data_IF_097193031503
#
_entry.id   IF_097193031503
#
_cell.length_a   1.000
_cell.length_b   1.000
_cell.length_c   1.000
_cell.angle_alpha   90.00
_cell.angle_beta   90.00
_cell.angle_gamma   90.00
#
_symmetry.space_group_name_H-M   'P 1'
#
loop_
_entity.id
_entity.type
_entity.pdbx_description
1 polymer ?
#
# COMPACT_ATOMS: atom_id res chain seq x y z
N UNK A 1 9.78 -80.02 -1.53
CA UNK A 1 8.87 -79.24 -0.63
C UNK A 1 9.73 -77.92 0.14
N UNK A 2 9.57 -76.56 -0.68
CA UNK A 2 9.86 -75.63 0.26
C UNK A 2 9.77 -74.46 -0.48
N UNK A 3 8.93 -73.97 0.98
CA UNK A 3 7.98 -72.66 -0.28
C UNK A 3 9.27 -70.92 0.18
N UNK A 4 9.50 -70.21 -1.63
CA UNK A 4 10.10 -69.27 -1.39
C UNK A 4 8.99 -68.23 -1.54
N UNK A 5 8.70 -66.98 -0.81
CA UNK A 5 7.48 -66.15 -0.46
C UNK A 5 8.23 -65.04 -1.72
N UNK A 6 8.00 -64.51 -2.89
CA UNK A 6 8.06 -63.64 -3.64
C UNK A 6 7.73 -62.39 -2.65
N UNK A 7 9.18 -61.19 -2.02
CA UNK A 7 8.80 -59.59 -1.27
C UNK A 7 8.44 -59.17 -2.70
N UNK A 8 7.38 -58.41 -2.83
CA UNK A 8 7.48 -57.48 -3.47
C UNK A 8 8.09 -56.22 -3.05
N UNK A 9 9.49 -55.83 -3.61
CA UNK A 9 9.91 -54.37 -3.24
C UNK A 9 9.20 -52.93 -4.09
N UNK A 10 8.40 -52.70 -3.29
CA UNK A 10 7.75 -51.21 -4.15
C UNK A 10 8.60 -50.18 -4.27
N UNK A 11 9.37 -50.01 -4.87
CA UNK A 11 9.92 -48.67 -5.12
C UNK A 11 9.64 -47.60 -5.09
N UNK A 12 9.50 -46.92 -3.89
CA UNK A 12 8.24 -45.26 -3.73
C UNK A 12 9.14 -44.52 -4.72
N UNK A 13 9.09 -44.29 -5.82
CA UNK A 13 9.56 -43.28 -6.60
C UNK A 13 9.69 -41.50 -5.72
N UNK A 14 10.22 -40.96 -4.85
CA UNK A 14 9.90 -39.62 -4.54
C UNK A 14 10.37 -38.91 -5.81
N UNK A 15 8.98 -38.39 -6.99
CA UNK A 15 9.33 -37.16 -8.12
C UNK A 15 9.51 -36.09 -6.79
N UNK A 16 10.51 -35.53 -6.85
CA UNK A 16 11.55 -34.52 -6.24
C UNK A 16 10.35 -33.21 -7.18
N UNK A 17 9.80 -32.37 -6.44
CA UNK A 17 9.57 -31.21 -7.18
C UNK A 17 10.18 -30.68 -7.71
N UNK A 18 10.84 -30.08 -8.93
CA UNK A 18 11.71 -28.40 -8.56
C UNK A 18 10.64 -27.86 -8.60
N UNK A 19 10.76 -26.69 -7.79
CA UNK A 19 10.28 -25.59 -7.07
C UNK A 19 10.25 -24.49 -9.03
N UNK A 20 9.44 -24.39 -9.41
CA UNK A 20 9.15 -23.72 -11.02
C UNK A 20 9.19 -22.19 -10.11
N UNK A 21 10.21 -21.49 -9.83
CA UNK A 21 9.93 -20.18 -9.99
C UNK A 21 9.09 -19.13 -11.12
N UNK A 22 8.09 -18.77 -10.43
CA UNK A 22 7.04 -18.11 -10.92
C UNK A 22 7.33 -16.62 -11.87
N UNK A 23 8.38 -16.36 -12.82
CA UNK A 23 8.20 -15.69 -13.85
C UNK A 23 7.40 -14.85 -13.77
N UNK A 24 6.66 -13.75 -12.53
CA UNK A 24 6.00 -12.63 -13.14
C UNK A 24 7.02 -11.63 -14.02
N UNK A 25 5.84 -11.37 -15.22
CA UNK A 25 6.58 -10.56 -15.93
C UNK A 25 6.62 -8.96 -15.16
N UNK A 26 7.73 -8.46 -15.35
CA UNK A 26 7.35 -7.27 -14.85
C UNK A 26 6.68 -6.71 -15.57
N UNK A 27 5.06 -5.83 -15.50
CA UNK A 27 4.28 -5.30 -16.24
C UNK A 27 4.75 -3.33 -16.41
N UNK A 28 5.75 -3.37 -17.27
CA UNK A 28 6.01 -1.72 -17.11
C UNK A 28 5.11 -1.09 -17.69
N UNK A 29 4.36 -0.40 -16.75
CA UNK A 29 3.57 0.57 -17.54
C UNK A 29 4.37 1.82 -18.25
N UNK A 30 3.93 2.12 -20.10
CA UNK A 30 4.06 2.82 -20.83
C UNK A 30 4.43 4.60 -20.24
N UNK A 31 4.98 5.57 -20.27
CA UNK A 31 4.92 6.98 -20.31
C UNK A 31 3.16 7.13 -20.65
N UNK A 32 3.17 6.71 -21.82
CA UNK A 32 1.51 7.56 -22.25
C UNK A 32 0.79 6.81 -21.39
N UNK A 33 0.50 5.46 -20.72
CA UNK A 33 -0.07 4.98 -20.40
C UNK A 33 -0.38 5.51 -18.80
N UNK A 34 0.79 5.81 -18.06
CA UNK A 34 0.92 6.70 -16.84
C UNK A 34 0.11 7.93 -17.07
N UNK A 35 0.58 8.96 -18.31
CA UNK A 35 0.10 10.15 -18.47
C UNK A 35 -1.56 9.99 -18.66
N UNK A 36 -1.76 9.19 -19.11
CA UNK A 36 -3.60 9.25 -18.88
C UNK A 36 -4.67 9.04 -18.02
N UNK A 37 -3.52 8.06 -16.95
CA UNK A 37 -3.70 7.89 -15.45
C UNK A 37 -3.50 8.82 -14.43
N UNK A 38 -2.55 9.77 -14.78
CA UNK A 38 -1.88 11.08 -14.34
C UNK A 38 -3.61 12.06 -14.36
N UNK A 39 -4.16 12.20 -15.79
CA UNK A 39 -5.14 12.96 -16.19
C UNK A 39 -6.24 12.75 -15.55
N UNK A 40 -6.80 11.38 -15.78
CA UNK A 40 -7.84 10.77 -14.89
C UNK A 40 -8.29 10.79 -13.46
N UNK A 41 -6.80 10.96 -12.67
CA UNK A 41 -6.73 11.15 -10.97
C UNK A 41 -6.88 12.68 -11.55
N UNK A 42 -6.21 13.77 -11.89
CA UNK A 42 -6.54 15.26 -12.33
C UNK A 42 -7.97 15.86 -12.10
N UNK A 43 -8.79 15.39 -13.04
CA UNK A 43 -10.04 15.09 -13.26
C UNK A 43 -10.55 14.79 -11.83
N UNK A 44 -10.64 13.70 -11.30
CA UNK A 44 -11.53 13.23 -10.09
C UNK A 44 -10.88 14.23 -8.96
N UNK A 45 -9.90 14.62 -8.85
CA UNK A 45 -9.50 15.65 -8.07
C UNK A 45 -9.96 16.64 -7.77
N UNK A 46 -10.17 17.45 -9.42
CA UNK A 46 -10.87 18.45 -9.39
C UNK A 46 -12.72 18.46 -8.95
N UNK A 47 -12.91 17.69 -9.19
CA UNK A 47 -14.57 16.95 -9.43
C UNK A 47 -14.59 17.17 -7.59
N UNK A 48 -14.20 16.20 -6.93
CA UNK A 48 -14.03 16.39 -5.45
C UNK A 48 -13.48 18.03 -5.36
N UNK A 49 -12.84 17.91 -4.86
CA UNK A 49 -12.72 19.68 -4.78
C UNK A 49 -13.28 20.43 -5.12
N UNK A 50 -14.10 20.85 -6.07
CA UNK A 50 -15.80 21.23 -6.43
C UNK A 50 -16.75 20.83 -5.20
N UNK A 51 -17.01 19.81 -5.08
CA UNK A 51 -17.82 19.14 -4.14
C UNK A 51 -17.78 19.70 -3.21
N UNK A 52 -16.55 19.49 -2.49
CA UNK A 52 -15.61 20.07 -1.26
C UNK A 52 -16.56 21.75 -1.23
N UNK A 53 -16.02 22.53 -2.07
CA UNK A 53 -16.30 24.03 -1.93
C UNK A 53 -17.67 24.41 -1.65
N UNK A 54 -18.43 23.37 -2.25
CA UNK A 54 -20.31 23.54 -2.41
C UNK A 54 -20.56 23.08 -1.45
N UNK A 55 -19.97 22.32 -0.35
CA UNK A 55 -20.50 21.46 0.85
C UNK A 55 -20.13 23.06 1.72
N UNK A 56 -19.13 23.74 1.65
CA UNK A 56 -18.60 24.81 2.35
C UNK A 56 -19.52 26.28 2.25
N UNK A 57 -20.08 26.44 1.02
CA UNK A 57 -20.80 27.30 0.79
C UNK A 57 -21.87 27.35 1.44
N UNK A 58 -22.45 26.00 1.08
CA UNK A 58 -23.65 25.46 1.99
C UNK A 58 -23.87 25.89 3.65
N UNK A 59 -22.43 25.22 3.87
CA UNK A 59 -22.37 24.95 5.40
C UNK A 59 -22.99 26.16 5.75
N UNK A 60 -21.74 27.41 5.60
CA UNK A 60 -21.62 29.28 5.25
C UNK A 60 -23.56 29.33 5.55
N UNK A 61 -24.00 28.91 4.67
CA UNK A 61 -25.46 29.54 4.82
C UNK A 61 -26.48 28.75 6.11
N UNK A 62 -25.63 27.41 6.05
CA UNK A 62 -26.55 27.08 7.40
C UNK A 62 -25.93 27.97 8.51
N UNK A 63 -24.99 27.98 9.02
CA UNK A 63 -24.61 28.83 9.58
C UNK A 63 -24.72 30.12 10.03
N UNK A 64 -24.83 31.07 8.97
CA UNK A 64 -25.60 32.19 9.11
C UNK A 64 -27.16 32.08 9.62
N UNK A 65 -28.11 31.07 8.87
CA UNK A 65 -29.02 31.20 9.68
C UNK A 65 -28.95 30.72 11.40
N UNK A 66 -28.35 29.77 11.36
CA UNK A 66 -28.37 28.98 12.74
C UNK A 66 -27.88 30.61 13.82
N UNK A 67 -26.76 30.80 13.27
CA UNK A 67 -26.31 32.06 14.10
C UNK A 67 -27.49 33.60 14.59
N UNK A 68 -28.37 33.61 13.32
CA UNK A 68 -29.37 34.80 13.16
C UNK A 68 -30.85 33.86 14.59
N UNK A 69 -30.90 32.19 14.44
CA UNK A 69 -31.70 31.39 15.46
C UNK A 69 -31.53 31.24 16.88
N UNK A 70 -29.92 31.64 16.67
CA UNK A 70 -29.23 31.63 18.16
C UNK A 70 -29.06 30.58 19.11
N UNK A 71 -28.82 29.06 17.87
CA UNK A 71 -28.66 28.01 17.94
C UNK A 71 -27.39 27.48 18.27
N UNK A 72 -27.18 28.25 19.46
CA UNK A 72 -25.69 27.72 19.72
C UNK A 72 -25.12 26.22 19.80
N UNK A 73 -25.94 25.41 20.11
CA UNK A 73 -25.53 24.01 20.31
C UNK A 73 -25.06 23.53 18.52
N UNK A 74 -26.32 23.82 17.79
CA UNK A 74 -25.92 23.41 15.93
C UNK A 74 -25.20 24.01 15.16
N UNK A 75 -24.94 25.31 15.95
CA UNK A 75 -23.91 26.16 15.46
C UNK A 75 -22.24 26.00 15.68
N UNK A 76 -22.03 25.62 16.85
CA UNK A 76 -20.81 24.96 16.86
C UNK A 76 -20.57 23.81 16.05
N UNK A 77 -21.26 22.70 16.20
CA UNK A 77 -21.41 21.23 15.14
C UNK A 77 -21.31 21.72 13.61
N UNK A 78 -21.39 22.74 13.00
CA UNK A 78 -21.16 23.56 11.81
C UNK A 78 -20.12 24.01 11.49
N UNK A 79 -19.60 24.80 12.53
CA UNK A 79 -18.52 25.61 12.92
C UNK A 79 -17.08 24.26 12.77
N UNK A 80 -17.10 23.49 13.19
CA UNK A 80 -16.31 22.05 13.39
C UNK A 80 -16.42 21.37 11.88
N UNK A 81 -17.95 21.61 11.67
CA UNK A 81 -17.56 20.81 9.88
C UNK A 81 -16.77 21.40 9.39
N UNK A 82 -16.66 22.70 9.34
CA UNK A 82 -16.75 23.81 8.14
C UNK A 82 -15.00 23.56 8.68
N UNK A 83 -14.90 23.27 9.52
CA UNK A 83 -12.99 23.02 9.79
C UNK A 83 -12.12 21.56 9.12
N UNK A 84 -12.77 21.06 9.29
CA UNK A 84 -13.11 19.75 8.77
C UNK A 84 -12.83 19.98 7.16
N UNK A 85 -14.03 20.47 6.23
CA UNK A 85 -14.07 20.52 5.18
C UNK A 85 -12.88 21.11 4.80
N UNK A 86 -12.30 22.17 5.50
CA UNK A 86 -11.39 22.97 4.37
C UNK A 86 -10.11 21.98 5.07
N UNK A 87 -9.82 21.68 5.88
CA UNK A 87 -8.66 20.75 6.16
C UNK A 87 -8.42 19.98 4.62
N UNK A 88 -10.10 19.33 4.67
CA UNK A 88 -9.83 18.15 3.51
C UNK A 88 -9.71 19.14 2.08
N UNK A 89 -10.11 20.51 1.60
CA UNK A 89 -10.28 21.33 0.71
C UNK A 89 -8.50 21.14 0.42
N UNK A 90 -7.58 21.69 1.86
CA UNK A 90 -6.12 21.87 1.82
C UNK A 90 -5.32 20.47 1.43
N UNK A 91 -5.73 19.44 1.51
CA UNK A 91 -5.28 18.16 1.31
C UNK A 91 -5.50 17.70 -0.51
N UNK A 92 -6.61 18.08 -0.99
CA UNK A 92 -7.11 17.54 -1.88
C UNK A 92 -5.98 18.56 -3.04
N UNK A 93 -6.44 20.33 -2.14
CA UNK A 93 -5.23 20.82 -3.64
C UNK A 93 -3.95 20.59 -3.28
N UNK A 94 -2.94 19.69 -2.32
CA UNK A 94 -1.62 19.38 -2.39
C UNK A 94 -1.71 18.47 -3.04
N UNK A 95 -2.45 17.32 -2.73
CA UNK A 95 -2.96 16.25 -3.66
C UNK A 95 -2.63 16.59 -5.20
N UNK A 96 -3.42 17.70 -5.97
CA UNK A 96 -3.35 18.16 -7.17
C UNK A 96 -2.24 18.87 -7.43
N UNK A 97 -1.08 19.74 -6.56
CA UNK A 97 -0.20 20.11 -6.88
C UNK A 97 0.70 19.12 -6.88
N UNK A 98 0.94 18.09 -6.50
CA UNK A 98 1.52 16.67 -6.70
C UNK A 98 1.25 15.97 -7.62
N UNK A 99 -0.14 16.06 -7.95
CA UNK A 99 -0.33 15.36 -9.79
C UNK A 99 0.26 15.95 -10.63
N UNK A 100 0.46 17.79 -10.66
CA UNK A 100 0.90 18.65 -11.81
C UNK A 100 2.39 18.47 -11.54
N UNK A 101 3.10 18.27 -10.33
CA UNK A 101 4.17 18.21 -10.61
C UNK A 101 4.94 19.67 -10.10
N UNK A 102 3.72 20.61 -9.33
CA UNK A 102 4.38 21.66 -8.59
C UNK A 102 5.11 21.67 -7.20
N UNK A 103 4.30 20.93 -6.67
CA UNK A 103 5.01 19.78 -5.69
C UNK A 103 6.33 19.10 -5.94
N UNK A 104 7.11 18.84 -5.15
CA UNK A 104 8.74 18.18 -5.30
C UNK A 104 7.70 16.99 -4.66
N UNK A 105 8.12 16.17 -5.94
CA UNK A 105 7.77 14.92 -5.51
C UNK A 105 8.54 13.98 -3.84
N UNK A 106 7.57 13.60 -3.16
CA UNK A 106 8.33 12.88 -1.96
C UNK A 106 9.19 11.93 -2.60
N UNK A 107 10.49 11.80 -2.56
CA UNK A 107 11.46 11.01 -3.62
C UNK A 107 10.83 9.85 -3.32
N UNK A 108 10.49 8.99 -4.48
CA UNK A 108 10.07 8.04 -4.79
C UNK A 108 10.85 6.96 -4.43
N UNK A 109 10.85 6.07 -3.14
CA UNK A 109 11.92 4.91 -3.32
C UNK A 109 11.98 3.81 -4.09
N UNK A 110 13.05 4.17 -4.92
CA UNK A 110 13.25 3.57 -5.61
C UNK A 110 13.47 2.07 -5.32
N UNK A 111 12.42 1.04 -5.32
CA UNK A 111 12.62 -0.30 -4.27
C UNK A 111 13.59 -0.77 -5.51
N UNK A 112 14.80 -1.17 -5.26
CA UNK A 112 15.96 -1.66 -5.88
C UNK A 112 15.51 -3.37 -5.95
N UNK A 113 15.40 -4.26 -7.00
CA UNK A 113 15.04 -5.76 -6.26
C UNK A 113 16.29 -6.23 -6.26
N UNK A 114 15.89 -6.44 -4.48
CA UNK A 114 16.84 -7.95 -4.29
C UNK A 114 17.34 -8.48 -5.20
N UNK A 115 18.67 -8.57 -5.67
CA UNK A 115 18.77 -9.84 -6.50
C UNK A 115 19.15 -10.87 -5.28
N UNK A 116 18.47 -11.89 -5.42
CA UNK A 116 18.50 -13.27 -4.38
C UNK A 116 20.12 -14.05 -4.42
N UNK A 117 21.03 -13.45 -4.15
CA UNK A 117 22.43 -14.46 -4.03
C UNK A 117 22.10 -15.91 -3.55
N UNK A 118 22.55 -16.48 -4.22
CA UNK A 118 22.78 -17.79 -3.92
C UNK A 118 23.56 -17.81 -2.81
N UNK A 119 22.52 -18.55 -1.49
CA UNK A 119 23.04 -19.69 -0.50
C UNK A 119 24.10 -20.36 -0.52
N UNK A 120 25.32 -19.44 -0.21
CA UNK A 120 26.52 -20.84 -0.08
C UNK A 120 26.74 -20.57 1.40
N UNK A 121 26.45 -21.95 2.12
CA UNK A 121 26.67 -22.20 3.55
C UNK A 121 27.84 -21.83 4.28
N UNK A 122 28.07 -21.50 5.14
CA UNK A 122 28.71 -21.79 6.07
C UNK A 122 29.07 -21.19 6.95
N UNK A 123 28.56 -21.24 8.39
CA UNK A 123 28.43 -20.24 9.69
C UNK A 123 30.13 -20.57 10.66
N UNK A 124 30.85 -20.06 11.65
CA UNK A 124 29.83 -19.51 12.91
C UNK A 124 30.16 -18.25 13.66
N UNK A 125 29.32 -17.52 13.73
CA UNK A 125 29.63 -16.56 15.64
C UNK A 125 30.69 -15.89 16.14
N UNK A 126 30.57 -14.65 16.34
CA UNK A 126 30.61 -14.20 17.43
C UNK A 126 29.61 -12.83 17.66
N UNK A 127 29.55 -12.72 19.32
CA UNK A 127 28.59 -12.15 19.98
C UNK A 127 28.11 -10.70 19.73
N UNK A 128 26.62 -10.28 20.47
CA UNK A 128 26.29 -8.91 21.22
C UNK A 128 25.26 -8.55 20.44
N UNK A 129 24.24 -8.15 21.62
CA UNK A 129 22.85 -7.63 21.32
C UNK A 129 22.04 -7.95 20.29
N UNK A 130 20.70 -7.60 21.46
CA UNK A 130 19.37 -8.63 20.43
C UNK A 130 19.24 -6.86 19.47
N UNK A 131 19.71 -7.02 18.50
CA UNK A 131 19.18 -6.58 17.46
C UNK A 131 17.55 -6.37 17.36
N UNK A 132 17.00 -5.39 17.46
CA UNK A 132 15.71 -5.37 17.21
C UNK A 132 15.40 -5.71 15.26
N UNK A 133 15.16 -6.89 14.63
CA UNK A 133 14.60 -6.99 13.44
C UNK A 133 13.94 -5.85 12.99
N UNK A 134 14.56 -4.83 12.37
CA UNK A 134 13.95 -3.68 11.74
C UNK A 134 13.96 -4.57 10.40
N UNK A 135 12.30 -5.13 9.85
CA UNK A 135 11.84 -5.61 8.90
C UNK A 135 12.60 -4.41 7.57
N UNK A 136 13.52 -4.65 7.16
CA UNK A 136 14.25 -4.59 5.67
C UNK A 136 13.52 -4.99 4.09
N UNK A 137 12.24 -5.81 4.52
CA UNK A 137 11.22 -6.14 3.58
C UNK A 137 10.47 -5.36 2.86
N UNK A 138 9.72 -5.67 1.93
CA UNK A 138 8.35 -5.22 1.28
C UNK A 138 7.44 -5.23 2.19
N UNK A 139 6.21 -4.49 2.81
CA UNK A 139 5.19 -4.65 3.16
C UNK A 139 4.06 -5.67 2.87
N UNK A 140 4.45 -6.19 1.80
CA UNK A 140 3.74 -7.17 1.75
C UNK A 140 4.14 -8.90 2.39
N UNK A 141 5.57 -8.68 2.95
CA UNK A 141 6.57 -9.64 2.73
C UNK A 141 6.15 -9.71 4.79
N UNK A 142 5.43 -9.26 5.48
CA UNK A 142 4.94 -9.63 6.62
C UNK A 142 3.83 -10.65 7.00
N UNK A 143 3.18 -10.96 5.60
CA UNK A 143 2.34 -12.14 5.65
C UNK A 143 2.61 -13.47 5.48
N UNK A 144 4.01 -13.35 5.01
CA UNK A 144 4.73 -14.79 4.78
C UNK A 144 5.88 -15.48 6.11
N UNK A 145 6.02 -14.18 6.94
CA UNK A 145 6.59 -14.73 7.88
C UNK A 145 5.94 -15.36 8.80
N UNK A 146 4.84 -15.28 9.11
CA UNK A 146 4.19 -16.38 10.04
C UNK A 146 3.77 -17.70 9.84
N UNK A 147 4.27 -17.75 8.41
CA UNK A 147 4.26 -19.62 8.29
C UNK A 147 5.17 -20.63 8.08
N UNK A 148 6.38 -19.85 8.61
CA UNK A 148 7.96 -20.20 8.38
C UNK A 148 8.33 -20.90 10.17
N UNK A 149 7.55 -20.25 11.18
CA UNK A 149 7.94 -20.70 12.36
C UNK A 149 7.10 -21.99 12.96
N UNK A 150 7.16 -23.10 12.64
CA UNK A 150 7.20 -24.64 12.50
C UNK A 150 8.24 -24.90 12.82
#
# INVERSE_FOLDING_TARGET
MNIYVQAAALILTTAVAVPTQAQTPATTVGSAQQAARDADKLAILQAELTEQKQIVANLQQTRAVQLAANEKAELNKTESRLEEVNSNIAQLQQEIDVVQGKAMAIKTVIVKPVDAGSPNTTKPVSSGHPQASTSTGPWWDLYNRRNTSQ
#
